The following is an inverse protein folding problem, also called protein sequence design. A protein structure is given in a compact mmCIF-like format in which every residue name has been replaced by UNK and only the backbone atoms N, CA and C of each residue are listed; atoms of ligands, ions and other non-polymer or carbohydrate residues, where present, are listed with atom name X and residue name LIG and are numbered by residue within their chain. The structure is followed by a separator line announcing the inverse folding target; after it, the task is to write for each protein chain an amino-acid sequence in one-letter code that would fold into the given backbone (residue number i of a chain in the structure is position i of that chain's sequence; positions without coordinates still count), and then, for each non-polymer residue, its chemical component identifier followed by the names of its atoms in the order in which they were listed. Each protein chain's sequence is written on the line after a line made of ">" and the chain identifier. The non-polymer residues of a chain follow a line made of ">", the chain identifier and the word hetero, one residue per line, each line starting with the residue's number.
data_IF_889673777627
#
_entry.id   IF_889673777627
#
_cell.length_a   1.000
_cell.length_b   1.000
_cell.length_c   1.000
_cell.angle_alpha   90.00
_cell.angle_beta   90.00
_cell.angle_gamma   90.00
#
_symmetry.space_group_name_H-M   'P 1'
#
loop_
_entity.id
_entity.type
_entity.pdbx_description
1 polymer ?
#
# COMPACT_ATOMS: atom_id res chain seq x y z
N UNK A 1 -6.94 7.27 -17.23
CA UNK A 1 -7.83 7.06 -16.19
C UNK A 1 -7.55 6.75 -14.65
N UNK A 2 -8.58 6.95 -13.80
CA UNK A 2 -8.18 7.44 -12.11
C UNK A 2 -8.40 6.35 -11.76
N UNK A 3 -9.21 5.04 -12.24
CA UNK A 3 -9.39 3.44 -11.86
C UNK A 3 -9.56 2.86 -13.29
N UNK A 4 -8.97 1.66 -12.79
CA UNK A 4 -8.89 0.49 -14.26
C UNK A 4 -10.73 -0.30 -14.05
N UNK A 5 -10.90 -0.73 -15.33
CA UNK A 5 -12.33 -1.74 -15.23
C UNK A 5 -11.17 -3.41 -15.90
N UNK A 6 -11.88 -4.17 -14.98
CA UNK A 6 -11.71 -5.66 -15.48
C UNK A 6 -12.70 -5.91 -15.66
N UNK A 7 -13.09 -6.84 -16.95
CA UNK A 7 -13.82 -8.31 -17.44
C UNK A 7 -13.44 -9.46 -17.39
N UNK A 8 -13.96 -10.20 -17.84
CA UNK A 8 -13.47 -11.78 -18.37
C UNK A 8 -13.41 -12.64 -17.01
N UNK A 9 -13.62 -12.49 -15.66
CA UNK A 9 -13.49 -12.78 -14.76
C UNK A 9 -14.57 -13.73 -13.95
N UNK A 10 -14.16 -14.91 -13.48
CA UNK A 10 -15.36 -15.37 -12.96
C UNK A 10 -16.25 -14.83 -12.19
N UNK A 11 -17.86 -15.32 -12.40
CA UNK A 11 -18.58 -14.57 -11.09
C UNK A 11 -18.07 -14.58 -9.73
N UNK A 12 -17.95 -13.64 -8.93
CA UNK A 12 -17.57 -13.67 -7.45
C UNK A 12 -16.08 -14.12 -7.21
N UNK A 13 -15.38 -14.00 -8.40
CA UNK A 13 -14.15 -13.80 -8.19
C UNK A 13 -13.49 -12.13 -7.31
N UNK A 14 -12.63 -12.14 -6.42
CA UNK A 14 -12.50 -11.20 -6.18
C UNK A 14 -10.71 -10.79 -6.22
N UNK A 15 -10.56 -9.24 -6.52
CA UNK A 15 -9.01 -9.15 -6.05
C UNK A 15 -8.94 -8.57 -4.71
N UNK A 16 -7.70 -8.89 -3.82
CA UNK A 16 -7.89 -8.68 -2.39
C UNK A 16 -6.57 -7.51 -2.42
N UNK A 17 -6.61 -6.61 -1.54
CA UNK A 17 -5.70 -5.68 -1.59
C UNK A 17 -4.31 -6.48 -0.65
N UNK A 18 -3.64 -5.62 -1.89
CA UNK A 18 -1.93 -6.09 -2.17
C UNK A 18 -1.88 -7.20 -2.89
N UNK A 19 -2.87 -8.08 -3.76
CA UNK A 19 -2.62 -8.33 -5.31
C UNK A 19 -1.87 -7.69 -5.98
N UNK A 20 -0.89 -8.50 -6.88
CA UNK A 20 -0.31 -7.13 -7.57
C UNK A 20 -0.41 -8.27 -9.54
N UNK A 21 -1.14 -7.33 -10.48
CA UNK A 21 -1.04 -7.65 -11.18
C UNK A 21 -0.50 -6.86 -12.87
N UNK A 22 -0.18 -7.40 -13.73
CA UNK A 22 0.24 -6.60 -15.15
C UNK A 22 -0.79 -7.15 -16.41
N UNK A 23 -0.42 -5.73 -16.99
CA UNK A 23 -1.30 -5.59 -18.00
C UNK A 23 -0.17 -5.80 -19.63
N UNK A 24 -0.78 -6.44 -20.50
CA UNK A 24 -0.26 -6.68 -21.54
C UNK A 24 0.15 -5.37 -22.53
N UNK A 25 1.49 -5.39 -23.16
CA UNK A 25 1.92 -3.52 -23.59
C UNK A 25 2.22 -2.79 -22.61
N UNK A 26 1.59 -2.98 -21.69
CA UNK A 26 1.97 -1.78 -20.98
C UNK A 26 3.10 -2.09 -19.66
N UNK A 27 4.28 -1.26 -20.57
CA UNK A 27 5.81 -1.36 -19.64
C UNK A 27 5.70 -0.55 -18.66
N UNK A 28 6.69 -0.72 -17.91
CA UNK A 28 7.47 0.68 -17.16
C UNK A 28 8.71 0.98 -17.73
N UNK A 29 8.73 2.67 -17.13
CA UNK A 29 9.27 3.46 -17.94
C UNK A 29 10.39 3.64 -16.99
N UNK A 30 12.03 4.68 -16.86
CA UNK A 30 12.56 4.67 -16.25
C UNK A 30 12.10 6.27 -16.27
N UNK A 31 12.18 6.27 -14.43
CA UNK A 31 11.47 8.08 -13.94
C UNK A 31 12.28 9.16 -14.22
N UNK A 32 13.64 8.91 -14.72
CA UNK A 32 14.43 10.02 -14.87
C UNK A 32 14.15 10.44 -16.11
N UNK A 33 14.38 9.10 -17.53
CA UNK A 33 14.62 9.80 -18.94
C UNK A 33 12.96 9.11 -20.01
N UNK A 34 12.42 8.47 -19.03
CA UNK A 34 10.86 8.19 -19.81
C UNK A 34 11.40 6.85 -20.48
N UNK A 35 12.31 6.03 -20.70
CA UNK A 35 12.54 5.28 -21.50
C UNK A 35 11.59 4.03 -21.16
N UNK A 36 11.41 2.90 -21.86
CA UNK A 36 11.00 1.81 -21.58
C UNK A 36 12.12 0.93 -20.91
N UNK A 37 11.92 -0.19 -19.72
CA UNK A 37 12.62 -0.87 -19.26
C UNK A 37 12.25 -2.32 -19.45
N UNK A 38 11.54 -2.39 -20.35
CA UNK A 38 11.27 -3.85 -21.34
C UNK A 38 10.70 -4.77 -20.51
N UNK A 39 10.20 -4.14 -19.41
CA UNK A 39 9.39 -5.00 -18.55
C UNK A 39 7.94 -4.44 -18.21
N UNK A 40 6.81 -5.36 -18.21
CA UNK A 40 5.48 -5.25 -17.79
C UNK A 40 5.66 -4.46 -16.35
N UNK A 41 4.72 -3.23 -16.50
CA UNK A 41 4.42 -2.63 -15.29
C UNK A 41 3.73 -3.47 -14.45
N UNK A 42 4.33 -2.93 -12.79
CA UNK A 42 3.58 -3.92 -11.98
C UNK A 42 2.63 -2.91 -11.40
N UNK A 43 1.51 -3.34 -11.02
CA UNK A 43 -0.04 -2.51 -10.16
C UNK A 43 -0.27 -3.16 -9.16
N UNK A 44 -0.26 -2.50 -7.76
CA UNK A 44 -0.96 -3.01 -6.39
C UNK A 44 -2.46 -2.85 -6.44
N UNK A 45 -3.20 -3.47 -6.26
CA UNK A 45 -4.84 -3.58 -5.65
C UNK A 45 -4.76 -2.64 -4.34
N UNK A 46 -5.18 -1.65 -4.18
CA UNK A 46 -5.18 -1.22 -2.87
C UNK A 46 -6.61 -1.33 -2.11
N UNK A 47 -7.63 -1.86 -2.59
CA UNK A 47 -8.60 -2.69 -1.25
C UNK A 47 -9.28 -3.31 -2.28
N UNK A 48 -9.99 -4.83 -1.21
CA UNK A 48 -10.57 -6.00 -1.96
C UNK A 48 -11.86 -5.62 -3.51
N UNK A 49 -12.04 -5.86 -4.14
CA UNK A 49 -12.95 -5.96 -5.34
C UNK A 49 -13.45 -7.07 -5.74
N UNK A 50 -14.52 -7.07 -5.78
CA UNK A 50 -15.56 -8.58 -6.13
C UNK A 50 -15.97 -7.83 -7.42
N UNK A 51 -15.92 -9.50 -8.25
CA UNK A 51 -16.84 -9.19 -9.89
C UNK A 51 -18.37 -9.23 -9.55
N UNK A 52 -18.51 -8.49 -10.42
CA UNK A 52 -20.34 -8.59 -10.26
C UNK A 52 -20.51 -8.62 -12.18
N UNK A 53 -20.81 -10.19 -12.44
CA UNK A 53 -21.97 -10.73 -13.83
C UNK A 53 -20.06 -10.85 -14.02
N UNK A 54 -19.11 -11.24 -13.99
CA UNK A 54 -17.90 -11.12 -14.39
C UNK A 54 -16.89 -10.10 -14.79
N UNK A 55 -17.11 -9.07 -13.96
CA UNK A 55 -16.61 -7.55 -14.24
C UNK A 55 -16.15 -6.95 -12.97
N UNK A 56 -15.33 -6.44 -12.99
CA UNK A 56 -14.60 -5.24 -12.12
C UNK A 56 -15.01 -4.08 -12.29
N UNK A 57 -16.47 -2.58 -12.55
CA UNK A 57 -15.90 -1.66 -12.93
C UNK A 57 -15.29 -0.71 -12.86
N UNK A 58 -14.15 -0.57 -11.50
CA UNK A 58 -13.75 -0.08 -11.27
C UNK A 58 -12.62 -0.72 -9.82
N UNK A 59 -11.50 -0.83 -10.18
CA UNK A 59 -10.51 -1.59 -9.47
C UNK A 59 -9.79 -0.39 -9.00
N UNK A 60 -9.85 0.51 -7.85
CA UNK A 60 -8.50 0.70 -7.00
C UNK A 60 -6.98 0.03 -6.62
N UNK A 61 -6.51 0.33 -7.96
CA UNK A 61 -5.06 -0.38 -7.96
C UNK A 61 -4.03 1.49 -7.84
N UNK A 62 -2.36 0.97 -7.44
CA UNK A 62 -1.49 1.72 -7.41
C UNK A 62 -0.31 1.40 -8.53
N UNK A 63 -0.04 1.86 -9.64
CA UNK A 63 -0.60 3.24 -10.31
C UNK A 63 -2.06 3.43 -11.09
N UNK A 64 -3.45 3.99 -10.47
CA UNK A 64 -4.41 3.97 -11.43
C UNK A 64 -5.27 5.03 -10.19
N UNK A 65 -5.00 5.17 -8.88
CA UNK A 65 -5.99 5.61 -8.44
C UNK A 65 -5.02 7.14 -7.82
N UNK A 66 -5.80 8.18 -7.30
CA UNK A 66 -5.31 9.14 -6.79
C UNK A 66 -4.48 9.14 -5.42
N UNK A 67 -3.36 9.59 -4.95
CA UNK A 67 -2.72 10.61 -5.87
C UNK A 67 -1.55 10.14 -7.11
N UNK A 68 -1.92 8.84 -7.33
CA UNK A 68 -0.83 7.99 -8.77
C UNK A 68 -1.47 7.30 -9.50
N UNK A 69 -1.65 8.42 -10.45
CA UNK A 69 -2.34 8.23 -11.76
C UNK A 69 -1.49 7.62 -12.30
N UNK A 70 -2.22 6.80 -13.98
CA UNK A 70 -1.68 6.36 -15.05
C UNK A 70 -0.72 7.13 -15.59
N UNK A 71 0.40 7.63 -15.95
CA UNK A 71 1.01 8.38 -17.07
C UNK A 71 1.32 7.86 -18.00
N UNK A 72 1.70 8.51 -19.28
CA UNK A 72 2.45 7.71 -20.50
C UNK A 72 2.69 8.63 -21.35
N UNK A 73 3.69 8.69 -22.39
CA UNK A 73 4.28 9.66 -23.25
C UNK A 73 3.11 10.08 -24.33
N UNK A 74 1.96 9.11 -23.96
CA UNK A 74 0.64 9.75 -24.72
C UNK A 74 0.07 11.14 -24.88
N UNK A 75 0.45 11.80 -26.15
CA UNK A 75 -0.11 13.41 -26.17
C UNK A 75 -1.65 13.87 -24.95
N UNK A 76 -2.06 13.18 -24.74
CA UNK A 76 -3.49 13.37 -23.27
C UNK A 76 -2.82 13.55 -22.34
N UNK A 77 -1.94 12.85 -21.85
CA UNK A 77 -1.58 13.00 -20.00
C UNK A 77 -0.98 14.37 -19.82
N UNK A 78 -1.40 14.54 -18.88
CA UNK A 78 -0.90 16.56 -18.90
C UNK A 78 0.54 16.15 -17.55
N UNK A 79 1.20 15.28 -17.58
CA UNK A 79 2.28 15.07 -16.89
C UNK A 79 3.22 14.10 -17.51
N UNK A 80 4.16 14.69 -18.12
CA UNK A 80 5.69 13.84 -19.07
C UNK A 80 6.66 13.76 -17.98
N UNK A 81 6.55 14.71 -17.26
CA UNK A 81 8.18 13.99 -16.27
C UNK A 81 7.32 13.33 -15.29
N UNK A 82 6.46 13.10 -14.88
CA UNK A 82 5.68 11.79 -14.00
C UNK A 82 5.67 10.56 -14.77
N UNK A 83 5.88 10.37 -16.16
CA UNK A 83 5.43 8.94 -16.47
C UNK A 83 5.74 7.54 -15.74
N UNK A 84 5.01 7.06 -15.51
CA UNK A 84 5.02 5.77 -15.00
C UNK A 84 4.97 4.67 -15.83
N UNK A 85 4.45 4.43 -17.08
CA UNK A 85 4.09 3.71 -18.26
C UNK A 85 4.58 4.37 -19.75
N UNK A 86 5.42 3.08 -20.35
CA UNK A 86 5.29 3.60 -21.82
C UNK A 86 4.49 3.93 -22.41
N UNK A 87 2.98 3.44 -22.60
CA UNK A 87 1.49 3.37 -23.09
C UNK A 87 0.71 2.96 -21.97
N UNK A 88 -0.81 3.71 -21.86
CA UNK A 88 -1.79 3.85 -21.47
C UNK A 88 -2.61 2.16 -21.49
N UNK A 89 -2.55 1.13 -20.69
CA UNK A 89 -3.25 0.07 -20.20
C UNK A 89 -4.60 0.26 -21.96
N UNK A 90 -4.34 -0.80 -22.80
CA UNK A 90 -5.57 -0.50 -24.05
C UNK A 90 -6.83 -1.47 -23.33
N UNK A 91 -7.80 -1.13 -23.89
CA UNK A 91 -9.09 -1.74 -24.13
C UNK A 91 -8.83 -3.25 -24.45
N UNK A 92 -9.57 -4.09 -23.41
CA UNK A 92 -9.21 -5.41 -23.83
C UNK A 92 -7.97 -6.51 -23.64
N UNK A 93 -7.07 -5.37 -23.37
CA UNK A 93 -5.65 -6.10 -22.89
C UNK A 93 -5.42 -6.94 -21.66
N UNK A 94 -4.93 -8.26 -22.22
CA UNK A 94 -4.45 -8.83 -21.22
C UNK A 94 -3.77 -8.79 -19.97
N UNK A 95 -4.53 -9.22 -18.81
CA UNK A 95 -4.06 -8.92 -17.34
C UNK A 95 -3.71 -10.62 -16.94
N UNK A 96 -2.37 -10.28 -15.99
CA UNK A 96 -1.76 -11.68 -15.39
C UNK A 96 -1.97 -10.84 -14.14
N UNK A 97 -2.32 -11.39 -12.80
CA UNK A 97 -2.21 -11.53 -11.46
C UNK A 97 -0.93 -12.05 -11.12
N UNK A 98 -0.20 -11.94 -10.53
CA UNK A 98 1.07 -13.09 -10.02
C UNK A 98 0.37 -13.79 -8.67
N UNK A 99 0.84 -14.55 -8.71
CA UNK A 99 0.56 -16.02 -7.79
C UNK A 99 -0.36 -16.89 -8.29
N UNK A 100 -1.39 -17.57 -7.40
CA UNK A 100 -2.30 -18.52 -7.52
C UNK A 100 -3.25 -18.03 -6.91
N UNK A 101 -4.58 -18.09 -6.69
CA UNK A 101 -5.75 -17.54 -6.41
C UNK A 101 -5.91 -18.84 -4.90
N UNK A 102 -6.22 -18.11 -3.91
CA UNK A 102 -5.71 -18.92 -2.43
C UNK A 102 -4.78 -19.04 -1.94
N UNK A 103 -3.84 -18.93 -2.20
CA UNK A 103 -2.39 -19.66 -1.90
C UNK A 103 -2.05 -18.53 -1.43
N UNK A 104 -1.74 -18.71 -0.30
CA UNK A 104 -0.84 -17.82 0.82
C UNK A 104 0.39 -17.91 0.66
N UNK A 105 1.68 -17.03 0.26
CA UNK A 105 3.05 -17.21 0.57
C UNK A 105 3.81 -16.14 1.39
N UNK A 106 5.19 -16.60 1.91
CA UNK A 106 5.88 -15.46 2.53
C UNK A 106 6.58 -14.60 1.28
N UNK A 107 6.58 -13.39 1.98
CA UNK A 107 6.76 -12.04 0.78
C UNK A 107 7.90 -11.53 1.44
N UNK A 108 9.06 -11.76 1.39
CA UNK A 108 10.16 -11.24 1.79
C UNK A 108 10.32 -9.41 1.75
N UNK A 109 10.66 -8.48 2.07
CA UNK A 109 10.51 -6.93 1.85
C UNK A 109 12.24 -6.47 1.45
N UNK A 110 12.47 -6.02 0.49
CA UNK A 110 13.30 -4.85 0.19
C UNK A 110 13.13 -3.74 0.29
N UNK A 111 13.76 -2.54 0.74
CA UNK A 111 13.85 -1.40 0.61
C UNK A 111 14.76 -0.29 1.34
N UNK A 112 14.66 0.36 0.54
CA UNK A 112 15.73 1.60 0.83
C UNK A 112 15.67 2.63 1.91
N UNK A 113 16.35 3.14 2.74
CA UNK A 113 15.85 3.67 4.43
C UNK A 113 15.20 4.56 3.81
N UNK A 114 14.97 5.22 2.94
CA UNK A 114 13.77 6.28 2.71
C UNK A 114 12.36 5.92 2.09
N UNK A 115 12.43 4.94 1.87
CA UNK A 115 11.30 4.47 1.90
C UNK A 115 9.91 4.66 2.45
N UNK A 116 10.30 4.11 3.66
CA UNK A 116 9.25 4.26 4.60
C UNK A 116 9.83 5.24 6.07
N UNK A 117 8.69 5.62 7.14
CA UNK A 117 8.56 6.66 8.17
C UNK A 117 7.82 5.91 9.30
N UNK A 118 8.78 5.79 9.96
CA UNK A 118 8.17 5.87 11.78
C UNK A 118 8.48 6.84 12.18
N UNK A 119 6.95 7.53 12.91
CA UNK A 119 6.86 8.59 13.88
C UNK A 119 6.43 8.12 14.81
N UNK A 120 7.19 8.40 16.32
CA UNK A 120 6.62 8.47 17.68
C UNK A 120 6.30 10.03 18.34
N UNK A 121 5.13 9.87 18.79
CA UNK A 121 4.90 11.18 19.50
C UNK A 121 4.66 10.76 20.82
N UNK A 122 5.50 11.43 22.13
CA UNK A 122 5.36 11.07 23.17
C UNK A 122 3.86 11.67 23.88
N UNK A 123 3.04 10.99 24.29
CA UNK A 123 1.73 10.83 25.09
C UNK A 123 1.90 11.54 25.76
N UNK A 124 0.82 12.80 26.38
CA UNK A 124 0.60 13.63 27.28
C UNK A 124 0.20 12.94 28.42
N UNK A 125 1.17 12.91 29.45
CA UNK A 125 0.03 12.00 30.71
C UNK A 125 -0.57 12.96 31.59
N UNK A 126 -1.85 12.69 31.63
CA UNK A 126 -3.05 13.11 32.75
C UNK A 126 -2.19 13.64 34.08
N UNK A 127 -2.48 14.44 34.47
CA UNK A 127 -2.37 15.08 36.06
C UNK A 127 -3.22 14.18 36.84
N UNK A 128 -4.42 13.67 36.64
CA UNK A 128 -4.96 12.24 37.87
C UNK A 128 -4.49 11.19 38.03
N UNK A 129 -3.37 10.53 37.15
CA UNK A 129 -2.72 9.17 37.44
C UNK A 129 -1.34 9.83 38.45
N UNK A 130 -1.83 9.17 39.72
CA UNK A 130 -0.82 9.03 41.13
C UNK A 130 0.35 8.32 40.72
N UNK A 131 0.16 7.37 40.00
CA UNK A 131 1.55 6.42 39.07
C UNK A 131 1.83 6.55 37.72
N UNK A 132 2.32 7.37 37.37
CA UNK A 132 3.16 7.13 35.98
C UNK A 132 4.59 7.86 35.28
N UNK A 133 4.31 6.87 34.43
CA UNK A 133 5.94 7.52 33.90
C UNK A 133 5.77 7.57 32.39
N UNK A 134 6.90 7.84 31.41
CA UNK A 134 6.57 8.08 29.95
C UNK A 134 8.28 7.71 30.02
N UNK A 135 9.08 6.65 29.07
CA UNK A 135 10.60 6.21 28.86
C UNK A 135 10.25 6.33 27.67
N UNK A 136 11.83 6.72 26.94
CA UNK A 136 12.00 6.56 25.77
C UNK A 136 13.12 5.49 25.87
N UNK A 137 12.95 4.28 24.87
CA UNK A 137 13.71 3.13 24.73
C UNK A 137 13.96 2.65 23.02
N UNK A 138 15.30 3.07 22.67
CA UNK A 138 15.32 2.33 21.08
C UNK A 138 14.76 3.29 20.39
N UNK A 139 14.25 4.37 20.20
CA UNK A 139 13.02 5.60 19.66
C UNK A 139 11.96 5.31 19.77
N UNK A 140 11.11 4.59 20.49
CA UNK A 140 9.85 3.80 21.37
C UNK A 140 9.73 4.91 22.40
N UNK A 141 8.71 6.06 22.11
CA UNK A 141 8.01 6.81 23.63
C UNK A 141 7.16 5.91 24.17
N UNK A 142 7.29 5.21 25.02
CA UNK A 142 6.11 4.50 25.89
C UNK A 142 5.70 5.05 27.34
N UNK A 143 4.26 5.10 27.62
CA UNK A 143 3.88 5.59 28.58
C UNK A 143 3.44 4.54 29.49
N UNK A 144 3.47 4.81 30.47
CA UNK A 144 2.81 3.70 31.76
C UNK A 144 2.22 4.16 32.58
N UNK A 145 1.12 3.97 32.90
CA UNK A 145 -0.35 4.48 33.45
C UNK A 145 -0.40 3.26 34.56
N UNK A 146 -0.34 3.64 35.95
CA UNK A 146 -1.48 2.47 37.00
C UNK A 146 -2.39 3.43 37.46
N UNK A 147 -3.81 2.89 37.94
CA UNK A 147 -5.13 3.10 38.19
C UNK A 147 -5.69 1.96 39.39
N UNK A 148 -6.29 1.97 39.97
CA UNK A 148 -7.42 0.85 41.01
C UNK A 148 -8.18 1.19 40.09
N UNK A 149 -9.07 0.27 40.59
CA UNK A 149 -11.27 0.44 40.17
C UNK A 149 -11.31 0.58 41.59
N UNK A 150 -12.22 1.57 41.59
CA UNK A 150 -12.54 1.62 42.98
C UNK A 150 -14.21 0.41 43.63
N UNK A 151 -14.47 0.05 42.28
CA UNK A 151 -15.32 -0.40 42.83
C UNK A 151 -15.20 -2.26 42.63
N UNK A 152 -14.06 -2.57 41.46
CA UNK A 152 -14.12 -3.74 41.81
C UNK A 152 -12.75 -4.35 42.33
N UNK A 153 -12.14 -3.23 43.13
CA UNK A 153 -10.91 -3.75 43.63
C UNK A 153 -9.51 -4.32 42.95
N UNK A 154 -9.89 -3.37 41.73
CA UNK A 154 -8.25 -4.04 40.96
C UNK A 154 -7.72 -2.80 40.58
N UNK A 155 -6.29 -2.88 40.62
CA UNK A 155 -4.69 -2.45 40.06
C UNK A 155 -4.94 -3.16 38.43
N UNK A 156 -4.41 -2.08 37.73
CA UNK A 156 -4.59 -2.09 36.17
C UNK A 156 -3.49 -1.18 36.21
N UNK A 157 -2.09 -2.35 35.32
CA UNK A 157 -1.35 -0.87 35.05
C UNK A 157 -1.55 -1.06 33.06
N UNK A 158 -1.44 -0.01 32.57
CA UNK A 158 -1.16 0.36 30.96
C UNK A 158 0.23 0.45 30.44
N UNK A 159 0.07 -0.01 29.27
CA UNK A 159 1.53 0.86 28.46
C UNK A 159 0.55 1.14 26.75
N UNK A 160 0.86 2.45 26.82
CA UNK A 160 0.65 3.06 25.43
C UNK A 160 1.35 3.82 24.96
N UNK A 161 1.47 3.93 23.52
CA UNK A 161 2.19 4.37 22.47
C UNK A 161 1.06 4.97 21.83
N UNK A 162 2.15 6.76 20.68
CA UNK A 162 1.36 6.84 19.83
C UNK A 162 2.31 7.05 18.69
N UNK A 163 1.92 6.34 17.54
CA UNK A 163 2.67 6.41 16.67
C UNK A 163 2.11 6.31 14.89
N UNK A 164 2.97 7.04 13.82
CA UNK A 164 2.64 6.46 12.60
C UNK A 164 3.48 6.41 12.31
N UNK A 165 2.90 5.42 10.78
CA UNK A 165 3.91 4.75 9.78
C UNK A 165 3.48 5.63 8.33
N UNK A 166 4.23 5.93 8.00
CA UNK A 166 3.78 5.95 6.28
C UNK A 166 5.09 5.28 5.10
N UNK A 167 4.49 5.19 4.17
CA UNK A 167 4.97 5.00 3.08
C UNK A 167 5.63 6.48 1.94
N UNK A 168 7.00 7.05 2.35
CA UNK A 168 7.11 8.58 1.97
C UNK A 168 7.47 8.05 0.52
N UNK A 169 8.26 7.05 0.17
CA UNK A 169 8.56 6.45 -1.63
C UNK A 169 7.92 5.19 -1.52
N UNK A 170 6.93 5.25 -2.29
CA UNK A 170 6.49 3.92 -2.57
C UNK A 170 7.41 2.74 -4.07
N UNK A 171 8.10 3.52 -5.14
CA UNK A 171 9.26 3.63 -5.56
C UNK A 171 10.67 2.72 -5.37
N UNK A 172 10.79 2.85 -3.83
CA UNK A 172 11.99 2.80 -3.27
C UNK A 172 11.95 1.44 -2.03
N UNK A 173 10.61 0.46 -2.55
CA UNK A 173 10.32 -0.57 -1.91
C UNK A 173 9.77 -1.47 -2.64
N UNK A 174 10.39 -2.52 -2.67
CA UNK A 174 9.79 -3.99 -3.23
C UNK A 174 8.88 -5.15 -2.20
N UNK A 175 8.24 -6.15 -2.91
CA UNK A 175 7.99 -7.51 -2.45
C UNK A 175 8.71 -8.56 -3.41
N UNK A 176 9.89 -9.00 -2.41
CA UNK A 176 10.49 -10.22 -3.28
C UNK A 176 9.75 -11.40 -2.85
N UNK A 177 9.05 -11.85 -3.77
CA UNK A 177 8.56 -13.78 -3.64
C UNK A 177 9.46 -14.45 -4.42
N UNK A 178 9.33 -15.69 -3.79
CA UNK A 178 10.22 -16.75 -3.95
C UNK A 178 9.81 -17.17 -5.77
N UNK A 179 10.04 -17.52 -6.66
CA UNK A 179 9.87 -18.29 -7.58
C UNK A 179 9.63 -19.49 -7.75
#
# INVERSE_FOLDING_TARGET
>A
ANTLALDGLGAANTMLDGDIFTVAGTNQVNPVHGGNTGQLRQFVVNANATASAGAIASLPCTPGTSPWAIYSEAAASKYLPYQNVNTIPANDADIVVAGTAGISARMNLAFHKDAFALVMVPLETPASYTWKATVNYKGFSIRVVRYVDGDEDRETIRFDILYAIKTINPTLACRIASA
#
